data_IF_757568893853
#
_entry.id   IF_757568893853
#
_cell.length_a   1.000
_cell.length_b   1.000
_cell.length_c   1.000
_cell.angle_alpha   90.00
_cell.angle_beta   90.00
_cell.angle_gamma   90.00
#
_symmetry.space_group_name_H-M   'P 1'
#
loop_
_entity.id
_entity.type
_entity.pdbx_description
1 polymer ?
#
# COMPACT_ATOMS: atom_id res chain seq x y z
N UNK A 1 11.94 1.29 41.27
CA UNK A 1 10.56 0.49 40.77
C UNK A 1 9.69 1.50 39.35
N UNK A 2 9.99 3.13 39.62
CA UNK A 2 9.38 3.88 38.84
C UNK A 2 10.80 3.71 37.08
N UNK A 3 11.96 3.50 37.40
CA UNK A 3 13.15 3.06 36.27
C UNK A 3 12.24 2.10 35.40
N UNK A 4 12.07 1.00 36.02
CA UNK A 4 11.78 -0.09 35.74
C UNK A 4 10.27 -0.36 34.35
N UNK A 5 9.55 0.66 34.77
CA UNK A 5 8.18 0.49 34.81
C UNK A 5 7.65 1.85 33.17
N UNK A 6 9.14 2.78 33.13
CA UNK A 6 9.06 3.63 32.35
C UNK A 6 9.53 2.81 30.68
N UNK A 7 10.49 1.74 31.24
CA UNK A 7 11.84 1.33 30.06
C UNK A 7 10.64 0.06 29.63
N UNK A 8 9.51 -0.13 30.46
CA UNK A 8 8.71 -1.19 30.17
C UNK A 8 7.73 -0.69 28.91
N UNK A 9 6.97 0.64 29.43
CA UNK A 9 6.14 1.09 28.73
C UNK A 9 7.02 1.91 27.62
N UNK A 10 7.78 2.24 27.72
CA UNK A 10 8.55 2.28 26.05
C UNK A 10 8.80 1.40 25.25
N UNK A 11 8.88 0.15 25.67
CA UNK A 11 8.99 -1.01 24.57
C UNK A 11 7.46 -1.59 24.02
N UNK A 12 6.63 -1.16 24.94
CA UNK A 12 4.70 -1.63 24.56
C UNK A 12 4.72 -0.33 23.26
N UNK A 13 5.52 0.86 23.22
CA UNK A 13 5.05 2.03 22.47
C UNK A 13 5.72 1.74 21.27
N UNK A 14 6.44 0.66 20.95
CA UNK A 14 7.32 0.38 19.69
C UNK A 14 7.14 -0.96 19.48
N UNK A 15 6.62 -1.91 19.92
CA UNK A 15 6.35 -3.44 19.17
C UNK A 15 5.05 -3.32 18.23
N UNK A 16 4.72 -2.32 18.09
CA UNK A 16 3.65 -2.62 17.02
C UNK A 16 3.74 -1.34 15.63
N UNK A 17 3.61 -1.81 14.75
CA UNK A 17 3.22 -0.81 13.47
C UNK A 17 1.80 -0.79 13.48
N UNK A 18 1.46 0.90 13.22
CA UNK A 18 0.12 1.00 13.40
C UNK A 18 -0.74 1.06 11.86
N UNK A 19 -1.62 0.15 11.41
CA UNK A 19 -2.05 0.01 10.00
C UNK A 19 -3.93 0.91 10.26
N UNK A 20 -4.55 0.92 8.75
CA UNK A 20 -5.42 1.46 8.94
C UNK A 20 -7.04 0.37 9.53
N UNK A 21 -6.58 -1.20 9.56
CA UNK A 21 -6.93 -2.56 10.13
C UNK A 21 -6.27 -2.55 12.10
N UNK A 22 -5.45 -1.41 12.58
CA UNK A 22 -5.21 -1.52 14.00
C UNK A 22 -3.59 -1.84 14.08
N UNK A 23 -3.53 -2.59 15.28
CA UNK A 23 -2.25 -3.36 15.47
C UNK A 23 -1.61 -4.64 14.86
N UNK A 24 -0.83 -4.43 13.39
CA UNK A 24 -0.61 -5.99 13.28
C UNK A 24 0.58 -5.85 13.30
N UNK A 25 1.09 -7.49 13.56
CA UNK A 25 2.39 -7.83 13.28
C UNK A 25 2.49 -8.55 12.09
N UNK A 26 2.13 -8.12 11.33
CA UNK A 26 2.43 -8.22 9.66
C UNK A 26 3.15 -7.09 9.06
N UNK A 27 4.72 -7.64 8.49
CA UNK A 27 5.49 -6.67 8.44
C UNK A 27 5.31 -5.79 6.90
N UNK A 28 4.06 -6.36 5.84
CA UNK A 28 3.65 -6.20 5.11
C UNK A 28 1.54 -6.21 4.94
N UNK A 29 1.38 -4.54 5.42
CA UNK A 29 -0.28 -4.83 5.20
C UNK A 29 -1.00 -5.31 4.18
N UNK A 30 -0.43 -5.48 3.05
CA UNK A 30 -1.59 -5.92 1.65
C UNK A 30 -1.68 -7.64 1.89
N UNK A 31 -2.68 -7.78 1.66
CA UNK A 31 -3.02 -8.94 1.40
C UNK A 31 -3.68 -9.04 -0.23
N UNK A 32 -2.94 -9.51 -1.05
CA UNK A 32 -3.10 -9.34 -2.49
C UNK A 32 -3.72 -11.11 -2.96
N UNK A 33 -4.61 -10.70 -3.52
CA UNK A 33 -5.33 -11.96 -3.93
C UNK A 33 -5.17 -12.27 -6.15
N UNK A 34 -4.13 -12.90 -6.24
CA UNK A 34 -4.53 -13.40 -7.48
C UNK A 34 -5.28 -14.50 -8.19
N UNK A 35 -5.70 -14.21 -9.23
CA UNK A 35 -6.49 -14.95 -9.58
C UNK A 35 -6.49 -14.33 -11.32
N UNK A 36 -7.26 -15.46 -12.18
CA UNK A 36 -7.47 -15.62 -13.25
C UNK A 36 -9.27 -15.39 -13.35
N UNK A 37 -9.19 -14.00 -14.54
CA UNK A 37 -10.65 -14.57 -14.84
C UNK A 37 -11.08 -15.18 -15.51
N UNK A 38 -12.39 -15.08 -15.97
CA UNK A 38 -13.53 -16.31 -17.15
C UNK A 38 -12.93 -16.07 -18.28
N UNK A 39 -12.07 -15.01 -18.47
CA UNK A 39 -11.39 -14.79 -19.83
C UNK A 39 -9.74 -14.96 -19.89
N UNK A 40 -9.85 -15.80 -18.57
CA UNK A 40 -8.05 -16.10 -18.78
C UNK A 40 -7.10 -14.47 -18.78
N UNK A 41 -7.88 -13.45 -18.11
CA UNK A 41 -6.44 -12.72 -17.56
C UNK A 41 -6.05 -12.38 -16.68
N UNK A 42 -4.75 -12.22 -16.21
CA UNK A 42 -4.38 -12.57 -14.84
C UNK A 42 -4.22 -11.02 -14.07
N UNK A 43 -5.43 -11.12 -12.89
CA UNK A 43 -5.98 -9.65 -11.74
C UNK A 43 -4.79 -10.53 -10.85
N UNK A 44 -4.67 -9.16 -9.56
CA UNK A 44 -4.25 -9.04 -8.80
C UNK A 44 -4.31 -8.04 -8.24
N UNK A 45 -5.35 -8.44 -7.08
CA UNK A 45 -6.06 -7.62 -6.37
C UNK A 45 -5.44 -7.36 -4.69
N UNK A 46 -4.31 -6.31 -4.84
CA UNK A 46 -4.18 -5.72 -3.41
C UNK A 46 -5.32 -5.17 -2.51
N UNK A 47 -5.38 -5.76 -1.43
CA UNK A 47 -6.04 -5.06 -0.46
C UNK A 47 -5.01 -4.24 0.33
N UNK A 48 -5.52 -2.65 -0.17
CA UNK A 48 -4.54 -1.91 0.88
C UNK A 48 -5.01 -1.45 2.43
N UNK A 49 -4.17 -2.06 2.82
CA UNK A 49 -5.08 -1.76 4.18
C UNK A 49 -4.00 -0.62 5.04
N UNK A 50 -2.74 -0.38 4.33
CA UNK A 50 -1.75 0.65 4.81
C UNK A 50 -2.44 2.21 4.93
N UNK A 51 -2.33 2.81 6.22
CA UNK A 51 -2.44 4.36 6.27
C UNK A 51 -2.58 5.03 5.08
N UNK A 52 -0.95 5.58 4.15
CA UNK A 52 -0.59 5.49 3.25
C UNK A 52 0.38 4.90 2.09
N UNK A 53 -0.35 4.89 0.93
CA UNK A 53 0.43 3.75 0.44
C UNK A 53 0.68 4.56 -0.91
N UNK A 54 1.75 3.57 -1.69
CA UNK A 54 2.41 4.30 -2.56
C UNK A 54 1.72 4.59 -4.30
N UNK A 55 0.40 3.93 -4.07
CA UNK A 55 -0.29 4.42 -5.42
C UNK A 55 -0.72 5.49 -4.47
N UNK A 56 -1.48 6.43 -3.66
CA UNK A 56 -1.77 7.61 -2.89
C UNK A 56 -0.72 8.40 -3.07
N UNK A 57 0.68 8.33 -2.87
CA UNK A 57 1.56 9.29 -2.86
C UNK A 57 1.67 9.67 -4.23
N UNK A 58 1.80 8.63 -5.35
CA UNK A 58 1.71 8.41 -6.62
C UNK A 58 1.31 9.19 -7.53
N UNK A 59 -0.24 9.40 -6.95
CA UNK A 59 -1.39 10.05 -7.37
C UNK A 59 -1.44 11.67 -7.08
N UNK A 60 -0.76 11.84 -5.88
CA UNK A 60 -0.59 12.91 -5.11
C UNK A 60 0.92 13.72 -6.07
N UNK A 61 1.83 13.02 -6.52
CA UNK A 61 2.65 13.49 -7.30
C UNK A 61 2.75 13.85 -8.61
N UNK A 62 2.08 12.97 -9.22
CA UNK A 62 0.69 13.48 -10.47
C UNK A 62 -0.03 14.61 -10.59
N UNK A 63 -0.57 14.67 -9.28
CA UNK A 63 -1.44 15.74 -9.70
C UNK A 63 -0.27 17.01 -9.20
N UNK A 64 0.49 17.11 -8.98
CA UNK A 64 1.39 18.04 -8.47
C UNK A 64 2.38 18.53 -9.44
N UNK A 65 2.67 17.36 -10.19
CA UNK A 65 3.58 17.19 -11.78
C UNK A 65 2.45 18.23 -12.97
N UNK A 66 0.94 17.54 -13.02
CA UNK A 66 0.67 18.36 -13.78
C UNK A 66 -0.04 19.53 -13.45
N UNK A 67 -0.10 19.84 -12.13
CA UNK A 67 -0.35 21.54 -12.03
C UNK A 67 0.55 22.14 -12.58
N UNK A 68 2.01 21.64 -12.44
CA UNK A 68 3.43 22.53 -12.59
C UNK A 68 3.54 22.39 -14.06
N UNK A 69 3.48 21.24 -15.07
CA UNK A 69 4.04 21.05 -15.92
C UNK A 69 2.80 21.28 -17.55
N UNK A 70 1.25 20.65 -16.78
CA UNK A 70 0.18 20.67 -17.17
C UNK A 70 -0.07 19.50 -17.70
N UNK A 71 -1.46 18.94 -18.34
CA UNK A 71 -1.71 17.76 -18.42
C UNK A 71 -0.54 16.68 -19.28
N UNK A 72 -0.09 15.78 -19.00
CA UNK A 72 1.27 14.65 -20.00
C UNK A 72 -0.58 14.07 -20.17
N UNK A 73 -0.67 12.92 -21.88
CA UNK A 73 -1.42 12.25 -22.19
C UNK A 73 -1.20 10.42 -21.34
N UNK A 74 -1.76 10.33 -20.34
CA UNK A 74 -1.52 9.44 -19.91
C UNK A 74 -2.09 8.05 -20.44
N UNK A 75 -0.77 7.62 -20.91
CA UNK A 75 -0.71 6.16 -21.70
C UNK A 75 -1.50 5.10 -20.77
N UNK A 76 -2.69 4.83 -21.18
CA UNK A 76 -2.95 3.33 -20.53
C UNK A 76 -2.54 2.27 -21.03
N UNK A 77 -1.73 1.47 -19.85
CA UNK A 77 -1.41 0.16 -20.51
C UNK A 77 -2.24 -0.78 -20.71
N UNK A 78 -2.88 -1.26 -21.99
CA UNK A 78 -3.77 -2.64 -22.18
C UNK A 78 -2.73 -3.53 -21.51
N UNK A 79 -3.87 -4.21 -21.07
CA UNK A 79 -3.81 -5.84 -20.21
C UNK A 79 -2.58 -6.71 -21.09
N UNK A 80 -2.09 -6.94 -20.86
CA UNK A 80 -0.97 -7.76 -21.54
C UNK A 80 -2.00 -9.07 -21.65
N UNK A 81 -2.26 -9.33 -22.76
CA UNK A 81 -3.27 -10.82 -23.01
C UNK A 81 -2.02 -11.62 -23.18
N UNK A 82 -2.75 -12.89 -22.52
CA UNK A 82 -1.71 -14.26 -22.07
C UNK A 82 -0.40 -14.52 -23.44
N UNK A 83 0.22 -14.68 -23.18
CA UNK A 83 0.85 -15.19 -24.22
C UNK A 83 1.38 -16.59 -23.84
N UNK A 84 0.27 -17.52 -24.00
CA UNK A 84 1.63 -18.78 -23.76
C UNK A 84 2.71 -18.64 -24.54
#
# INVERSE_FOLDING_TARGET
MAKYLLITLAFFLFVGCANRTGISAKYYANECSEYYDVQGYYHKDCKDENIVSYEEIGKKANQVVEFIVGEEEKKEEKPKGNVW
#
